data_IF_039382079873
#
_entry.id   IF_039382079873
#
_cell.length_a   1.000
_cell.length_b   1.000
_cell.length_c   1.000
_cell.angle_alpha   90.00
_cell.angle_beta   90.00
_cell.angle_gamma   90.00
#
_symmetry.space_group_name_H-M   'P 1'
#
loop_
_entity.id
_entity.type
_entity.pdbx_description
1 polymer ?
#
# COMPACT_ATOMS: atom_id res chain seq x y z
N UNK A 1 -20.04 -6.41 -26.31
CA UNK A 1 -20.22 -6.21 -25.07
C UNK A 1 -19.26 -5.69 -24.35
N UNK A 2 -19.09 -4.81 -23.07
CA UNK A 2 -17.63 -4.20 -22.71
C UNK A 2 -17.76 -5.46 -21.63
N UNK A 3 -16.01 -6.33 -21.60
CA UNK A 3 -16.25 -7.00 -20.67
C UNK A 3 -15.67 -6.55 -19.44
N UNK A 4 -16.58 -7.06 -18.48
CA UNK A 4 -16.31 -6.48 -17.17
C UNK A 4 -15.30 -7.23 -16.42
N UNK A 5 -14.52 -6.91 -16.29
CA UNK A 5 -13.35 -7.60 -15.33
C UNK A 5 -14.34 -7.53 -13.67
N UNK A 6 -14.11 -9.09 -13.17
CA UNK A 6 -14.76 -9.27 -12.15
C UNK A 6 -13.14 -8.64 -11.11
N UNK A 7 -13.73 -8.16 -9.77
CA UNK A 7 -12.86 -8.36 -9.19
C UNK A 7 -12.37 -9.45 -8.03
N UNK A 8 -10.90 -9.27 -8.00
CA UNK A 8 -9.85 -10.44 -7.44
C UNK A 8 -10.79 -10.24 -6.15
N UNK A 9 -10.97 -9.75 -5.19
CA UNK A 9 -11.74 -9.47 -4.34
C UNK A 9 -12.62 -8.80 -3.62
N UNK A 10 -13.86 -8.59 -2.96
CA UNK A 10 -14.70 -7.78 -2.32
C UNK A 10 -14.86 -7.42 -0.33
N UNK A 11 -14.60 -6.30 -0.20
CA UNK A 11 -14.81 -6.78 1.08
C UNK A 11 -15.21 -5.07 1.86
N UNK A 12 -15.51 -5.27 3.31
CA UNK A 12 -15.96 -3.91 3.81
C UNK A 12 -14.32 -3.42 4.92
N UNK A 13 -13.75 -2.75 4.85
CA UNK A 13 -13.02 -2.30 5.55
C UNK A 13 -13.65 -0.79 6.83
N UNK A 14 -12.71 -0.73 7.73
CA UNK A 14 -12.93 0.69 8.58
C UNK A 14 -11.65 1.48 8.83
N UNK A 15 -11.78 2.82 8.55
CA UNK A 15 -10.58 3.37 8.30
C UNK A 15 -10.26 3.84 10.01
N UNK A 16 -8.94 3.51 10.11
CA UNK A 16 -8.46 4.20 10.97
C UNK A 16 -7.80 5.85 11.06
N UNK A 17 -7.50 5.84 12.26
CA UNK A 17 -7.31 7.80 12.88
C UNK A 17 -6.11 8.19 11.76
N UNK A 18 -5.61 7.49 10.74
CA UNK A 18 -4.95 8.11 9.94
C UNK A 18 -5.15 7.97 8.52
N UNK A 19 -6.54 7.61 8.36
CA UNK A 19 -7.28 7.02 6.94
C UNK A 19 -7.17 5.98 6.19
N UNK A 20 -6.10 5.22 7.06
CA UNK A 20 -5.60 3.67 6.00
C UNK A 20 -7.32 2.65 6.45
N UNK A 21 -6.98 1.74 5.73
CA UNK A 21 -7.85 0.64 5.35
C UNK A 21 -6.56 -0.65 5.43
N UNK A 22 -7.10 -1.68 6.45
CA UNK A 22 -5.90 -2.69 6.28
C UNK A 22 -7.11 -4.30 5.42
N UNK A 23 -6.33 -4.17 4.58
CA UNK A 23 -7.01 -5.74 3.85
C UNK A 23 -6.53 -7.09 4.37
N UNK A 24 -8.03 -7.46 4.62
CA UNK A 24 -7.66 -9.17 5.77
C UNK A 24 -6.88 -9.88 5.06
N UNK A 25 -6.41 -10.40 6.34
CA UNK A 25 -5.08 -11.28 6.14
C UNK A 25 -5.56 -12.48 5.39
N UNK A 26 -6.67 -13.26 5.29
CA UNK A 26 -7.47 -13.98 4.26
C UNK A 26 -6.95 -13.64 2.94
N UNK A 27 -7.64 -12.13 2.05
CA UNK A 27 -7.35 -12.16 1.07
C UNK A 27 -5.72 -12.07 1.11
N UNK A 28 -4.85 -11.39 1.57
CA UNK A 28 -3.24 -11.58 1.54
C UNK A 28 -2.74 -12.70 1.22
N UNK A 29 -3.11 -13.89 2.27
CA UNK A 29 -2.72 -15.11 1.87
C UNK A 29 -3.24 -15.84 0.81
N UNK A 30 -4.11 -15.44 0.04
CA UNK A 30 -5.00 -16.53 -0.66
C UNK A 30 -4.17 -15.79 -1.81
N UNK A 31 -3.84 -14.30 -2.45
CA UNK A 31 -3.29 -13.96 -3.37
C UNK A 31 -1.69 -13.65 -3.13
N UNK A 32 -0.96 -14.13 -2.05
CA UNK A 32 0.41 -13.82 -1.62
C UNK A 32 0.50 -12.48 -1.86
N UNK A 33 -0.21 -11.50 -1.53
CA UNK A 33 0.11 -9.87 -0.97
C UNK A 33 1.23 -9.72 0.09
N UNK A 34 2.42 -9.33 -0.13
CA UNK A 34 3.00 -8.85 0.82
C UNK A 34 3.24 -7.64 0.81
N UNK A 35 4.51 -6.83 1.95
CA UNK A 35 4.79 -5.85 2.56
C UNK A 35 5.09 -5.09 0.99
N UNK A 36 5.16 -3.84 0.58
CA UNK A 36 5.34 -2.91 -0.47
C UNK A 36 4.78 -3.55 -1.86
N UNK A 37 4.37 -4.58 -2.21
CA UNK A 37 3.67 -4.67 -3.03
C UNK A 37 2.59 -3.54 -3.57
N UNK A 38 2.35 -3.52 -4.89
CA UNK A 38 1.25 -3.01 -5.09
C UNK A 38 -0.08 -3.37 -5.34
N UNK A 39 -1.26 -2.75 -4.96
CA UNK A 39 -2.73 -2.82 -5.22
C UNK A 39 -3.48 -2.09 -5.52
N UNK A 40 -4.12 -1.90 -7.24
CA UNK A 40 -5.20 -1.77 -7.77
C UNK A 40 -6.81 -2.04 -6.96
N UNK A 41 -7.32 -1.15 -6.30
CA UNK A 41 -8.89 -0.71 -5.79
C UNK A 41 -9.26 0.36 -6.25
N UNK A 42 -10.87 -0.17 -6.01
CA UNK A 42 -11.74 0.63 -6.17
C UNK A 42 -12.28 0.64 -4.81
N UNK A 43 -12.29 2.19 -4.13
CA UNK A 43 -12.73 2.52 -3.02
C UNK A 43 -14.54 3.02 -2.87
N UNK A 44 -15.21 2.43 -2.19
CA UNK A 44 -16.35 3.21 -2.38
C UNK A 44 -17.26 3.47 -1.27
N UNK A 45 -17.48 5.04 -1.20
CA UNK A 45 -18.49 5.42 -0.46
C UNK A 45 -20.12 4.30 -0.05
N UNK A 46 -20.28 3.74 0.80
CA UNK A 46 -21.63 3.72 1.20
C UNK A 46 -22.25 3.59 2.61
N UNK A 47 -23.77 3.35 2.16
CA UNK A 47 -24.50 4.01 2.99
C UNK A 47 -25.40 2.26 3.28
N UNK A 48 -25.39 2.09 4.54
CA UNK A 48 -25.80 0.69 4.80
C UNK A 48 -27.00 1.12 5.25
N UNK A 49 -28.29 0.58 5.01
CA UNK A 49 -29.71 0.58 5.17
C UNK A 49 -29.94 -0.96 6.23
N UNK A 50 -29.50 -1.22 7.22
CA UNK A 50 -29.63 -2.71 7.86
C UNK A 50 -30.99 -3.03 7.86
N UNK A 51 -32.31 -2.77 8.10
CA UNK A 51 -33.74 -2.89 7.75
C UNK A 51 -34.00 -3.58 6.63
N UNK A 52 -33.79 -2.97 5.51
CA UNK A 52 -33.65 -3.26 4.41
C UNK A 52 -32.58 -4.22 3.77
N UNK A 53 -31.57 -4.30 4.49
CA UNK A 53 -30.78 -5.38 3.87
C UNK A 53 -30.33 -4.36 2.30
N UNK A 54 -30.27 -2.99 2.30
CA UNK A 54 -29.56 -2.09 0.96
C UNK A 54 -28.39 -1.60 1.46
N UNK A 55 -27.07 -1.81 0.44
CA UNK A 55 -25.95 -1.15 0.80
C UNK A 55 -26.13 -0.20 -0.65
N UNK A 56 -26.24 0.68 -0.55
CA UNK A 56 -26.13 2.08 -1.48
C UNK A 56 -24.68 2.77 -1.94
N UNK A 57 -23.92 2.46 -3.23
CA UNK A 57 -22.75 3.29 -3.37
C UNK A 57 -23.00 4.91 -3.48
N UNK A 58 -22.42 5.50 -2.48
CA UNK A 58 -22.63 6.98 -2.53
C UNK A 58 -21.41 7.77 -4.05
N UNK A 59 -20.46 6.93 -3.35
CA UNK A 59 -18.78 7.46 -4.31
C UNK A 59 -18.08 6.27 -4.48
N UNK A 60 -17.07 6.54 -5.89
CA UNK A 60 -16.25 5.58 -5.89
C UNK A 60 -15.19 6.22 -6.73
N UNK A 61 -14.00 5.61 -5.93
CA UNK A 61 -12.43 5.94 -6.59
C UNK A 61 -11.66 5.01 -6.79
N UNK A 62 -10.85 5.14 -7.90
CA UNK A 62 -10.01 4.31 -8.43
C UNK A 62 -7.93 4.73 -7.76
N UNK A 63 -8.17 4.12 -6.97
CA UNK A 63 -6.17 3.93 -6.89
C UNK A 63 -5.51 2.63 -6.65
N UNK A 64 -4.20 3.27 -6.71
CA UNK A 64 -2.48 2.49 -7.11
C UNK A 64 -2.58 2.35 -5.60
N UNK A 65 -2.06 1.73 -4.71
CA UNK A 65 -1.53 2.11 -3.50
C UNK A 65 -0.41 0.96 -2.98
N UNK A 66 0.34 1.40 -2.38
CA UNK A 66 1.48 0.62 -1.70
C UNK A 66 0.49 -0.18 -0.70
N UNK A 67 1.23 -1.68 -0.40
CA UNK A 67 0.77 -2.39 1.17
C UNK A 67 1.78 -1.81 2.33
N UNK A 68 1.34 -1.53 3.22
CA UNK A 68 2.56 -1.44 3.96
C UNK A 68 2.09 -2.59 5.19
N UNK A 69 2.66 -2.22 6.43
CA UNK A 69 2.76 -3.01 7.34
C UNK A 69 1.44 -3.87 7.83
N UNK A 70 1.07 -5.26 8.12
CA UNK A 70 -0.24 -6.00 7.93
C UNK A 70 -1.45 -5.52 6.69
N UNK A 71 -0.87 -5.04 5.72
CA UNK A 71 -2.01 -4.72 4.64
C UNK A 71 -2.36 -3.65 4.50
N UNK A 72 -1.65 -2.71 5.26
CA UNK A 72 -2.65 -1.46 5.55
C UNK A 72 -2.30 -0.66 3.83
N UNK A 73 -3.11 0.21 3.13
CA UNK A 73 -3.22 0.74 2.45
C UNK A 73 -3.52 2.24 2.75
N UNK A 74 -2.72 3.16 2.41
CA UNK A 74 -3.31 4.62 2.66
C UNK A 74 -3.83 4.78 1.91
N UNK A 75 -5.18 5.99 1.88
CA UNK A 75 -6.26 6.97 0.76
C UNK A 75 -5.81 8.24 0.82
N UNK A 76 -5.84 8.58 -0.45
CA UNK A 76 -4.96 10.51 -0.55
C UNK A 76 -6.13 11.07 0.49
N UNK A 77 -5.20 12.12 0.83
CA UNK A 77 -6.15 13.01 1.61
C UNK A 77 -6.83 13.47 0.61
N UNK A 78 -6.91 14.25 -0.22
CA UNK A 78 -7.92 14.60 -1.67
C UNK A 78 -9.04 13.74 -1.78
N UNK A 79 -8.71 12.25 -1.74
CA UNK A 79 -9.71 11.07 -1.84
C UNK A 79 -10.90 11.12 -0.42
N UNK A 80 -10.29 11.59 0.72
CA UNK A 80 -10.89 11.09 2.02
C UNK A 80 -11.73 12.80 2.04
N UNK A 81 -11.57 13.68 1.61
CA UNK A 81 -11.82 15.07 1.65
C UNK A 81 -13.32 15.03 0.52
N UNK A 82 -12.85 14.70 -0.35
CA UNK A 82 -13.53 15.06 -1.90
C UNK A 82 -15.33 13.37 -1.40
N UNK A 83 -14.20 12.39 -0.76
CA UNK A 83 -15.93 11.18 -0.43
C UNK A 83 -16.39 11.63 1.16
N UNK A 84 -15.82 12.69 2.07
CA UNK A 84 -15.82 13.34 3.17
C UNK A 84 -15.96 11.92 3.97
N UNK A 85 -14.75 11.36 4.36
CA UNK A 85 -14.37 10.22 4.89
C UNK A 85 -14.24 10.71 6.05
N UNK A 86 -14.26 9.79 7.49
CA UNK A 86 -14.02 9.92 8.43
C UNK A 86 -13.14 8.65 9.19
N UNK A 87 -12.93 8.77 10.65
CA UNK A 87 -12.06 7.82 11.28
C UNK A 87 -13.57 6.85 11.39
N UNK A 88 -13.09 5.56 11.67
CA UNK A 88 -14.01 4.73 11.73
C UNK A 88 -15.07 4.42 10.49
N UNK A 89 -15.41 5.22 9.76
CA UNK A 89 -16.46 5.02 8.71
C UNK A 89 -15.94 3.62 8.15
N UNK A 90 -17.07 3.03 7.52
CA UNK A 90 -17.03 1.89 6.90
C UNK A 90 -17.32 2.33 5.23
N UNK A 91 -16.67 1.57 4.68
CA UNK A 91 -16.16 1.54 2.81
C UNK A 91 -16.41 0.63 2.36
N UNK A 92 -16.96 0.16 1.31
CA UNK A 92 -16.69 -1.02 0.06
C UNK A 92 -15.30 -1.14 -0.50
N UNK A 93 -14.56 -2.02 -0.62
CA UNK A 93 -13.17 -2.58 -1.57
C UNK A 93 -13.36 -3.38 -2.54
N UNK A 94 -13.18 -3.22 -3.27
CA UNK A 94 -13.40 -3.75 -4.78
C UNK A 94 -11.63 -3.58 -4.84
N UNK A 95 -10.83 -5.48 -5.09
CA UNK A 95 -9.16 -5.33 -5.51
C UNK A 95 -9.28 -5.77 -6.51
N UNK A 96 -9.17 -4.82 -7.90
CA UNK A 96 -8.74 -5.26 -9.22
C UNK A 96 -7.74 -6.08 -9.62
N UNK A 97 -6.27 -5.67 -8.64
CA UNK A 97 -5.41 -6.60 -9.58
C UNK A 97 -4.07 -5.95 -7.75
N UNK A 98 -3.14 -6.61 -8.52
CA UNK A 98 -2.18 -6.45 -7.76
C UNK A 98 -0.55 -7.24 -8.40
N UNK A 99 0.44 -6.10 -7.99
CA UNK A 99 1.78 -6.01 -8.95
C UNK A 99 2.68 -6.40 -8.18
N UNK A 100 3.96 -7.03 -8.04
CA UNK A 100 4.96 -7.64 -7.33
C UNK A 100 5.61 -6.34 -6.90
N UNK A 101 6.47 -5.66 -5.83
CA UNK A 101 7.47 -4.89 -5.95
C UNK A 101 8.41 -4.97 -6.79
N UNK A 102 9.13 -6.73 -6.87
CA UNK A 102 10.56 -7.03 -7.18
C UNK A 102 10.28 -7.22 -8.52
N UNK A 103 8.98 -7.71 -9.27
CA UNK A 103 8.91 -7.32 -10.45
C UNK A 103 8.52 -5.84 -11.11
N UNK A 104 8.32 -4.65 -10.54
CA UNK A 104 8.55 -3.80 -10.65
C UNK A 104 10.01 -2.91 -10.52
N UNK A 105 10.82 -3.61 -10.30
CA UNK A 105 12.09 -2.79 -10.26
C UNK A 105 12.89 -3.33 -10.96
N UNK A 106 14.41 -3.15 -11.07
CA UNK A 106 15.95 -2.98 -11.94
C UNK A 106 16.26 -3.80 -11.17
N UNK A 107 17.07 -5.10 -11.38
CA UNK A 107 18.03 -5.32 -10.72
C UNK A 107 19.47 -4.55 -9.82
N UNK A 108 19.67 -3.03 -10.41
CA UNK A 108 20.13 -2.01 -9.49
C UNK A 108 19.18 -1.74 -9.06
N UNK A 109 17.63 -1.34 -8.70
CA UNK A 109 17.17 -1.25 -7.68
C UNK A 109 16.54 -2.04 -6.42
N UNK A 110 16.59 -3.70 -7.20
CA UNK A 110 16.50 -4.61 -5.86
C UNK A 110 17.90 -4.53 -5.35
N UNK A 111 18.89 -4.19 -5.77
CA UNK A 111 20.08 -3.89 -4.89
C UNK A 111 20.20 -3.01 -3.67
N UNK A 112 20.01 -1.80 -4.14
CA UNK A 112 19.37 -0.53 -3.46
C UNK A 112 18.03 -1.05 -2.30
N UNK A 113 16.98 -1.42 -2.83
CA UNK A 113 16.10 -2.07 -1.73
C UNK A 113 16.60 -2.63 -0.49
N UNK A 114 17.41 -3.81 -0.63
CA UNK A 114 17.97 -5.00 0.21
C UNK A 114 19.23 -4.15 1.16
N UNK A 115 19.57 -2.67 0.63
CA UNK A 115 20.21 -2.10 1.31
C UNK A 115 19.91 -1.07 2.64
N UNK A 116 18.52 -1.00 2.18
CA UNK A 116 17.14 0.18 2.63
C UNK A 116 16.12 -0.49 4.46
N UNK A 117 16.60 -1.80 4.30
CA UNK A 117 15.20 -2.60 5.12
C UNK A 117 16.03 -3.10 6.33
N UNK A 118 17.13 -3.10 6.47
CA UNK A 118 17.59 -4.10 7.50
C UNK A 118 18.39 -2.65 9.09
N UNK A 119 17.39 -2.27 9.52
CA UNK A 119 17.92 -2.20 10.81
C UNK A 119 18.64 -0.99 11.44
N UNK A 120 18.66 0.39 11.16
CA UNK A 120 19.40 1.79 11.84
C UNK A 120 21.01 1.64 11.76
N UNK A 121 21.39 0.61 11.26
CA UNK A 121 23.12 0.20 10.83
C UNK A 121 23.40 1.57 9.86
N UNK A 122 23.92 3.01 10.45
CA UNK A 122 24.74 3.96 10.09
C UNK A 122 26.20 3.68 10.24
N UNK A 123 26.86 3.79 9.23
CA UNK A 123 28.51 4.51 9.98
C UNK A 123 29.09 6.31 9.50
N UNK A 124 29.64 6.39 11.12
CA UNK A 124 30.07 7.33 10.72
C UNK A 124 31.61 7.48 9.96
N UNK A 125 31.40 8.38 8.74
CA UNK A 125 32.76 8.41 7.65
C UNK A 125 33.09 9.72 7.82
N UNK A 126 34.47 9.74 8.53
CA UNK A 126 35.42 11.16 8.52
C UNK A 126 35.53 11.62 7.07
N UNK A 127 36.04 12.89 7.46
CA UNK A 127 36.03 13.83 5.89
C UNK A 127 37.32 13.59 6.00
N UNK A 128 38.17 12.69 5.77
CA UNK A 128 39.59 12.17 5.22
C UNK A 128 39.73 11.18 4.45
N UNK A 129 38.15 10.04 4.76
CA UNK A 129 38.18 8.96 4.77
C UNK A 129 37.55 8.30 3.35
N UNK A 130 37.84 7.62 2.54
CA UNK A 130 37.61 7.40 1.12
C UNK A 130 35.88 6.57 1.31
N UNK A 131 35.21 7.17 0.45
CA UNK A 131 33.75 6.49 0.52
C UNK A 131 33.72 5.57 0.06
N UNK A 132 33.53 4.35 0.79
CA UNK A 132 33.35 3.09 0.40
C UNK A 132 32.82 2.25 -1.07
N UNK A 133 33.75 2.07 -1.93
CA UNK A 133 33.03 1.93 -3.63
C UNK A 133 32.39 0.35 -3.11
N UNK A 134 31.40 0.74 -4.05
CA UNK A 134 30.47 -0.47 -4.32
C UNK A 134 30.85 -2.11 -4.33
N UNK A 135 32.25 -2.11 -4.32
CA UNK A 135 32.98 -3.70 -4.24
C UNK A 135 32.89 -4.14 -2.43
N UNK A 136 32.97 -2.95 -1.91
CA UNK A 136 32.93 -3.52 -0.37
C UNK A 136 31.80 -3.41 0.68
N UNK A 137 30.50 -2.47 -0.11
CA UNK A 137 29.67 -2.40 0.66
C UNK A 137 28.76 -3.74 1.01
N UNK A 138 29.08 -3.97 2.63
CA UNK A 138 28.39 -4.57 3.70
C UNK A 138 28.28 -3.07 4.18
N UNK A 139 27.00 -2.64 3.94
CA UNK A 139 26.76 -1.46 5.32
C UNK A 139 27.39 -0.09 4.59
N UNK A 140 26.48 0.84 3.82
CA UNK A 140 25.74 1.74 4.92
C UNK A 140 25.21 3.10 3.42
N UNK A 141 24.44 4.01 3.95
CA UNK A 141 23.89 5.10 3.41
C UNK A 141 24.19 6.49 3.75
N UNK A 142 24.66 7.15 3.06
CA UNK A 142 24.54 8.82 3.26
C UNK A 142 23.27 9.77 3.53
N UNK A 143 23.00 10.62 4.72
CA UNK A 143 22.61 11.71 4.69
C UNK A 143 22.97 12.92 4.49
N UNK A 144 22.91 13.76 3.58
CA UNK A 144 23.76 15.33 3.57
C UNK A 144 22.68 16.03 3.96
N UNK A 145 22.75 16.80 5.20
CA UNK A 145 22.24 17.80 5.86
C UNK A 145 21.79 19.08 4.65
#
# INVERSE_FOLDING_TARGET
MKETKEPLAKFHARLDKEGRIAIPKTIREALNIEKNDYVEVIVRKIEINPEKSIIKVLKQGYLVARVGAKGLIFLPADLKRDFDLHEKDIIEVLLLGYHKFDELVSEKGKKLLSKVQTSGKWIEVKQDELIPEDKVMKHFTYVFV
#
